data_IF_231003042080
#
_entry.id   IF_231003042080
#
_cell.length_a   1.000
_cell.length_b   1.000
_cell.length_c   1.000
_cell.angle_alpha   90.00
_cell.angle_beta   90.00
_cell.angle_gamma   90.00
#
_symmetry.space_group_name_H-M   'P 1'
#
loop_
_entity.id
_entity.type
_entity.pdbx_description
1 polymer ?
#
# COMPACT_ATOMS: atom_id res chain seq x y z
N UNK A 1 13.41 -13.09 3.98
CA UNK A 1 14.80 -12.31 3.94
C UNK A 1 15.46 -12.03 4.95
N UNK A 2 16.95 -12.02 4.63
CA UNK A 2 18.30 -11.89 5.43
C UNK A 2 18.30 -10.37 5.56
N UNK A 3 18.19 -9.67 6.46
CA UNK A 3 18.96 -7.84 6.39
C UNK A 3 20.32 -8.00 6.17
N UNK A 4 20.98 -8.66 6.86
CA UNK A 4 22.37 -8.96 7.27
C UNK A 4 22.97 -8.92 6.09
N UNK A 5 22.74 -9.87 4.88
CA UNK A 5 22.97 -10.20 3.85
C UNK A 5 22.18 -9.71 2.49
N UNK A 6 22.03 -7.72 2.93
CA UNK A 6 21.35 -7.27 1.58
C UNK A 6 22.78 -6.66 1.41
N UNK A 7 22.93 -5.84 0.17
CA UNK A 7 23.29 -4.56 0.08
C UNK A 7 23.10 -3.35 0.95
N UNK A 8 24.28 -2.06 0.82
CA UNK A 8 23.80 -1.02 1.44
C UNK A 8 22.71 -0.23 0.79
N UNK A 9 22.70 0.35 -0.49
CA UNK A 9 21.87 0.49 -1.59
C UNK A 9 20.52 -0.36 -1.52
N UNK A 10 20.51 -1.49 -1.33
CA UNK A 10 19.36 -2.29 -1.32
C UNK A 10 18.49 -1.89 0.54
N UNK A 11 19.38 -2.10 0.76
CA UNK A 11 19.05 -2.13 2.22
C UNK A 11 18.49 -0.45 2.51
N UNK A 12 19.32 0.93 2.26
CA UNK A 12 18.70 1.61 2.04
C UNK A 12 17.15 2.37 1.22
N UNK A 13 17.37 1.51 -0.09
CA UNK A 13 15.92 1.41 -0.27
C UNK A 13 14.66 0.85 0.18
N UNK A 14 15.02 -0.16 0.47
CA UNK A 14 14.12 -1.24 1.62
C UNK A 14 13.00 -0.23 2.66
N UNK A 15 14.35 0.56 3.65
CA UNK A 15 14.04 1.57 5.14
C UNK A 15 13.60 2.60 4.69
N UNK A 16 14.34 3.48 3.75
CA UNK A 16 13.67 4.80 3.20
C UNK A 16 12.96 4.78 2.25
N UNK A 17 13.14 4.18 1.63
CA UNK A 17 12.31 4.89 0.09
C UNK A 17 10.63 4.20 -0.19
N UNK A 18 9.77 4.97 -0.34
CA UNK A 18 8.64 4.80 -0.47
C UNK A 18 8.08 5.28 -2.03
N UNK A 19 7.09 4.35 -2.49
CA UNK A 19 6.40 5.18 -3.80
C UNK A 19 5.55 6.26 -3.40
N UNK A 20 5.47 7.27 -3.87
CA UNK A 20 4.42 8.52 -3.87
C UNK A 20 3.88 8.95 -5.19
N UNK A 21 2.86 7.43 -5.55
CA UNK A 21 2.32 8.45 -7.03
C UNK A 21 1.39 9.34 -6.68
N UNK A 22 1.53 10.29 -7.46
CA UNK A 22 0.04 11.59 -7.39
C UNK A 22 -1.21 10.62 -8.47
N UNK A 23 -1.93 10.52 -7.88
CA UNK A 23 -3.41 9.45 -8.02
C UNK A 23 -3.91 7.90 -7.75
N UNK A 24 -3.75 7.24 -7.86
CA UNK A 24 -4.05 6.04 -7.63
C UNK A 24 -2.74 5.01 -6.45
N UNK A 25 -3.22 5.29 -5.43
CA UNK A 25 -1.92 4.57 -4.27
C UNK A 25 -2.82 2.85 -3.90
N UNK A 26 -2.10 2.03 -3.69
CA UNK A 26 -1.90 1.10 -2.60
C UNK A 26 -1.10 1.13 -1.56
N UNK A 27 -2.10 1.73 -0.20
CA UNK A 27 -1.46 2.07 0.85
C UNK A 27 -2.17 1.09 1.87
N UNK A 28 -1.72 1.48 3.53
CA UNK A 28 -2.07 0.34 4.63
C UNK A 28 -2.80 1.20 5.39
N UNK A 29 -3.70 0.87 6.13
CA UNK A 29 -4.53 1.50 7.18
C UNK A 29 -4.31 0.52 8.19
N UNK A 30 -5.02 1.13 9.57
CA UNK A 30 -4.70 0.34 10.91
C UNK A 30 -6.39 0.96 11.44
N UNK A 31 -7.34 -0.23 11.84
CA UNK A 31 -8.32 0.73 12.29
C UNK A 31 -7.88 0.78 13.95
N UNK A 32 -6.97 1.93 14.19
CA UNK A 32 -7.01 2.34 15.32
C UNK A 32 -7.23 1.96 16.81
N UNK A 33 -8.93 2.79 16.55
CA UNK A 33 -9.86 3.27 17.25
C UNK A 33 -10.89 1.88 17.21
N UNK A 34 -10.70 0.99 16.62
CA UNK A 34 -11.72 -0.25 16.42
C UNK A 34 -10.96 -1.57 16.88
N UNK A 35 -10.79 -2.37 16.08
CA UNK A 35 -10.36 -3.43 16.05
C UNK A 35 -8.64 -3.77 16.04
N UNK A 36 -7.96 -2.84 16.17
CA UNK A 36 -6.40 -2.57 15.72
C UNK A 36 -5.58 -3.68 14.72
N UNK A 37 -6.49 -3.79 13.89
CA UNK A 37 -6.27 -4.91 12.58
C UNK A 37 -5.34 -3.71 11.14
N UNK A 38 -4.65 -4.67 10.60
CA UNK A 38 -4.00 -4.12 9.36
C UNK A 38 -4.67 -4.27 7.97
N UNK A 39 -5.57 -3.21 6.81
CA UNK A 39 -5.73 -3.86 6.04
C UNK A 39 -5.33 -2.71 4.82
N UNK A 40 -5.67 -3.10 3.97
CA UNK A 40 -4.99 -2.62 2.53
C UNK A 40 -6.14 -1.55 2.00
N UNK A 41 -5.79 -0.88 0.91
CA UNK A 41 -6.56 0.31 0.74
C UNK A 41 -6.34 0.56 -0.80
N UNK A 42 -7.23 0.96 -1.24
CA UNK A 42 -7.06 1.40 -2.63
C UNK A 42 -7.63 3.11 -3.14
N UNK A 43 -7.11 4.07 -2.70
CA UNK A 43 -7.21 5.30 -3.02
C UNK A 43 -6.36 6.29 -4.28
N UNK A 44 -7.19 7.10 -4.43
CA UNK A 44 -6.80 8.10 -5.24
C UNK A 44 -6.34 8.98 -4.32
N UNK A 45 -5.16 9.77 -4.82
CA UNK A 45 -4.65 10.80 -3.67
C UNK A 45 -4.65 12.11 -4.19
N UNK A 46 -5.22 12.60 -5.25
CA UNK A 46 -6.02 13.92 -6.08
C UNK A 46 -7.13 13.90 -5.40
N UNK A 47 -8.18 13.18 -5.19
CA UNK A 47 -9.27 12.72 -4.72
C UNK A 47 -9.86 12.76 -3.25
N UNK A 48 -9.07 11.75 -2.42
CA UNK A 48 -9.59 11.36 -1.89
C UNK A 48 -10.58 10.25 -1.74
N UNK A 49 -10.65 9.98 -2.67
CA UNK A 49 -11.33 8.57 -2.97
C UNK A 49 -11.32 7.26 -2.69
N UNK A 50 -11.66 6.26 -2.24
CA UNK A 50 -11.43 5.21 -2.09
C UNK A 50 -11.79 4.06 -3.25
N UNK A 51 -11.11 3.25 -3.49
CA UNK A 51 -11.71 3.04 -4.80
C UNK A 51 -12.14 1.32 -4.30
N UNK A 52 -11.56 0.79 -3.27
CA UNK A 52 -11.45 -0.62 -2.32
C UNK A 52 -10.59 -0.44 -1.48
N UNK A 53 -11.10 -1.53 -0.48
CA UNK A 53 -10.61 -2.38 0.33
C UNK A 53 -10.17 -3.74 0.18
N UNK A 54 -8.96 -4.31 0.75
CA UNK A 54 -8.44 -5.74 0.91
C UNK A 54 -8.05 -6.23 2.19
N UNK A 55 -8.18 -7.12 2.20
CA UNK A 55 -7.38 -7.65 3.89
C UNK A 55 -5.93 -7.53 3.44
N UNK A 56 -5.25 -7.48 4.77
CA UNK A 56 -3.80 -7.32 4.60
C UNK A 56 -3.39 -9.18 4.44
N UNK A 57 -2.10 -8.98 3.96
CA UNK A 57 -2.06 -10.21 3.85
C UNK A 57 -2.41 -11.01 2.22
N UNK A 58 -3.17 -10.29 1.58
CA UNK A 58 -4.09 -10.88 0.04
C UNK A 58 -3.04 -9.72 -1.13
N UNK A 59 -2.98 -10.78 -1.95
CA UNK A 59 -2.23 -9.76 -2.91
C UNK A 59 -2.77 -8.60 -3.75
N UNK A 60 -1.64 -7.07 -4.19
CA UNK A 60 -2.34 -6.42 -4.78
C UNK A 60 -3.34 -6.87 -5.72
N UNK A 61 -4.81 -6.25 -5.51
CA UNK A 61 -5.72 -6.21 -6.90
C UNK A 61 -4.92 -5.61 -8.05
N UNK A 62 -5.02 -6.79 -9.18
CA UNK A 62 -5.37 -6.65 -10.67
C UNK A 62 -5.60 -5.86 -11.10
N UNK A 63 -7.41 -5.67 -10.90
CA UNK A 63 -8.30 -5.22 -11.71
C UNK A 63 -8.99 -4.29 -10.68
N UNK A 64 -9.22 -2.72 -10.38
CA UNK A 64 -9.97 -1.58 -9.85
C UNK A 64 -11.71 -1.73 -10.64
N UNK A 65 -12.15 -2.09 -9.30
CA UNK A 65 -13.78 -1.47 -9.41
C UNK A 65 -13.89 0.13 -10.46
N UNK A 66 -14.81 0.25 -11.48
CA UNK A 66 -14.75 1.46 -11.78
C UNK A 66 -13.86 2.27 -11.81
N UNK A 67 -12.75 1.91 -12.50
CA UNK A 67 -11.44 2.02 -13.58
C UNK A 67 -12.03 2.18 -14.52
N UNK A 68 -12.23 3.31 -15.19
CA UNK A 68 -12.74 3.46 -16.42
C UNK A 68 -11.71 3.16 -17.42
N UNK A 69 -11.86 2.91 -18.92
CA UNK A 69 -10.95 2.45 -19.87
C UNK A 69 -9.74 3.68 -20.02
#
# INVERSE_FOLDING_TARGET
>A
TNIAAESEDDFEKFFFIRANPKGVIYERWRHIHGCARFFNAVRDTVTDKFVMTYKAGEPKPAKLPGAAK
#
